data_IF_788418058706
#
_entry.id   IF_788418058706
#
_cell.length_a   1.000
_cell.length_b   1.000
_cell.length_c   1.000
_cell.angle_alpha   90.00
_cell.angle_beta   90.00
_cell.angle_gamma   90.00
#
_symmetry.space_group_name_H-M   'P 1'
#
loop_
_entity.id
_entity.type
_entity.pdbx_description
1 polymer ?
#
# COMPACT_ATOMS: atom_id res chain seq x y z
N UNK A 1 -34.30 -9.87 -24.95
CA UNK A 1 -32.53 -8.92 -24.30
C UNK A 1 -32.70 -9.80 -22.91
N UNK A 2 -31.28 -10.62 -22.96
CA UNK A 2 -30.99 -11.07 -21.95
C UNK A 2 -29.92 -10.08 -21.46
N UNK A 3 -30.76 -9.57 -20.15
CA UNK A 3 -30.06 -8.16 -19.10
C UNK A 3 -28.88 -9.29 -18.62
N UNK A 4 -27.59 -9.11 -19.29
CA UNK A 4 -26.35 -9.51 -19.12
C UNK A 4 -26.23 -9.92 -17.42
N UNK A 5 -26.14 -10.84 -17.10
CA UNK A 5 -25.52 -11.29 -15.61
C UNK A 5 -24.45 -10.87 -15.41
N UNK A 6 -23.99 -9.26 -15.28
CA UNK A 6 -22.90 -8.38 -14.85
C UNK A 6 -21.95 -9.28 -13.56
N UNK A 7 -21.04 -10.25 -13.22
CA UNK A 7 -20.52 -10.98 -12.53
C UNK A 7 -20.21 -10.01 -11.88
N UNK A 8 -20.58 -9.63 -10.36
CA UNK A 8 -20.53 -9.08 -9.32
C UNK A 8 -18.70 -8.82 -8.90
N UNK A 9 -17.99 -10.11 -9.21
CA UNK A 9 -16.43 -10.10 -8.94
C UNK A 9 -15.76 -9.41 -10.04
N UNK A 10 -16.37 -9.39 -11.03
CA UNK A 10 -15.67 -8.73 -12.16
C UNK A 10 -16.04 -6.89 -12.08
N UNK A 11 -16.91 -6.66 -12.01
CA UNK A 11 -17.35 -5.00 -11.26
C UNK A 11 -16.90 -4.56 -10.06
N UNK A 12 -16.29 -5.96 -9.19
CA UNK A 12 -15.28 -5.53 -8.13
C UNK A 12 -14.14 -5.10 -8.75
N UNK A 13 -13.89 -5.90 -9.19
CA UNK A 13 -12.48 -5.93 -9.62
C UNK A 13 -12.40 -4.17 -10.86
N UNK A 14 -13.22 -4.26 -11.86
CA UNK A 14 -13.21 -3.13 -12.39
C UNK A 14 -13.21 -1.80 -11.66
N UNK A 15 -14.22 -2.28 -10.20
CA UNK A 15 -13.93 -0.53 -9.74
C UNK A 15 -12.76 -0.19 -8.68
N UNK A 16 -12.07 -1.47 -8.32
CA UNK A 16 -10.91 -1.00 -7.97
C UNK A 16 -9.41 -0.64 -8.68
N UNK A 17 -9.84 -1.31 -10.41
CA UNK A 17 -8.56 -0.99 -10.90
C UNK A 17 -8.92 0.30 -11.46
N UNK A 18 -10.21 1.21 -11.30
CA UNK A 18 -10.71 2.85 -11.51
C UNK A 18 -10.29 3.57 -10.27
N UNK A 19 -10.16 2.98 -8.65
CA UNK A 19 -9.88 3.49 -8.21
C UNK A 19 -8.14 3.57 -8.14
N UNK A 20 -7.77 2.24 -8.04
CA UNK A 20 -6.08 2.93 -7.97
C UNK A 20 -5.52 3.50 -9.10
N UNK A 21 -6.28 3.89 -10.27
CA UNK A 21 -5.77 4.86 -11.23
C UNK A 21 -6.12 6.07 -10.38
N UNK A 22 -6.99 6.54 -10.30
CA UNK A 22 -7.54 7.82 -9.34
C UNK A 22 -6.57 8.25 -8.09
N UNK A 23 -5.88 6.97 -7.46
CA UNK A 23 -5.29 6.95 -5.91
C UNK A 23 -3.63 7.16 -6.51
N UNK A 24 -3.17 6.58 -7.69
CA UNK A 24 -1.85 7.06 -8.19
C UNK A 24 -1.78 8.15 -8.73
N UNK A 25 -2.86 9.33 -9.59
CA UNK A 25 -2.60 10.23 -10.16
C UNK A 25 -2.71 11.41 -8.78
N UNK A 26 -3.35 11.14 -8.00
CA UNK A 26 -3.75 12.18 -6.95
C UNK A 26 -2.59 11.92 -5.74
N UNK A 27 -1.36 10.48 -5.56
CA UNK A 27 -0.16 10.15 -4.91
C UNK A 27 1.15 10.80 -5.45
N UNK A 28 0.90 10.60 -6.70
CA UNK A 28 1.89 10.80 -7.95
C UNK A 28 1.64 11.51 -9.33
N UNK A 29 0.72 12.96 -9.20
CA UNK A 29 0.36 13.01 -10.61
C UNK A 29 1.55 13.62 -11.77
N UNK A 30 3.03 13.89 -11.63
CA UNK A 30 4.17 14.01 -12.44
C UNK A 30 5.02 12.88 -12.51
N UNK A 31 4.36 11.52 -12.03
CA UNK A 31 5.16 10.37 -12.49
C UNK A 31 3.59 9.89 -13.28
N UNK A 32 2.48 10.01 -12.94
CA UNK A 32 1.70 9.02 -13.83
C UNK A 32 1.48 9.96 -15.04
N UNK A 33 1.11 9.39 -16.14
CA UNK A 33 1.08 9.72 -17.34
C UNK A 33 -0.40 10.51 -17.76
N UNK A 34 -0.50 11.52 -18.37
CA UNK A 34 -2.14 12.11 -18.87
C UNK A 34 -2.30 11.44 -19.32
N UNK A 35 -2.66 10.05 -20.29
CA UNK A 35 -3.44 9.34 -20.51
C UNK A 35 -3.65 7.84 -19.43
N UNK A 36 -3.38 8.35 -17.97
CA UNK A 36 -3.57 6.89 -17.40
C UNK A 36 -4.53 6.49 -17.33
N UNK A 37 -4.84 5.27 -17.61
CA UNK A 37 -6.03 4.55 -17.49
C UNK A 37 -5.80 2.90 -17.44
N UNK A 38 -7.27 2.19 -16.87
CA UNK A 38 -7.52 0.67 -16.96
C UNK A 38 -7.19 0.27 -18.42
N UNK A 39 -6.36 -0.43 -18.52
CA UNK A 39 -6.19 -1.29 -19.51
C UNK A 39 -8.00 -1.95 -19.52
N UNK A 40 -8.09 -2.23 -21.15
CA UNK A 40 -9.45 -3.28 -21.65
C UNK A 40 -8.66 -4.33 -22.19
N UNK A 41 -9.43 -5.64 -21.62
CA UNK A 41 -9.04 -6.68 -22.52
C UNK A 41 -7.93 -7.57 -22.20
N UNK A 42 -7.84 -8.79 -21.42
CA UNK A 42 -6.75 -9.41 -21.16
C UNK A 42 -6.15 -9.55 -22.45
N UNK A 43 -4.99 -10.50 -22.68
CA UNK A 43 -4.46 -11.12 -23.71
C UNK A 43 -4.02 -10.04 -24.69
N UNK A 44 -3.93 -8.92 -24.50
CA UNK A 44 -4.13 -8.27 -25.87
C UNK A 44 -2.48 -8.24 -25.99
N UNK A 45 -2.12 -7.75 -27.83
CA UNK A 45 -0.36 -7.49 -27.68
C UNK A 45 -0.10 -6.35 -26.54
N UNK A 46 -0.93 -5.27 -26.68
CA UNK A 46 -0.07 -4.19 -25.41
C UNK A 46 -0.57 -4.55 -24.27
N UNK A 47 -0.82 -5.95 -24.01
CA UNK A 47 -1.37 -5.77 -22.21
C UNK A 47 -0.21 -5.99 -21.19
N UNK A 48 0.40 -5.04 -20.89
CA UNK A 48 1.48 -4.65 -20.21
C UNK A 48 0.94 -4.92 -18.46
N UNK A 49 -0.32 -5.00 -17.95
CA UNK A 49 -0.82 -4.98 -16.94
C UNK A 49 -2.24 -4.53 -17.00
N UNK A 50 -3.05 -4.36 -15.85
CA UNK A 50 -4.52 -4.31 -15.43
C UNK A 50 -4.55 -2.40 -15.42
N UNK A 51 -3.23 -1.40 -15.70
CA UNK A 51 -3.13 0.05 -15.94
C UNK A 51 -2.07 -0.08 -15.87
N UNK A 52 -2.44 1.59 -17.46
CA UNK A 52 -0.99 1.67 -18.01
C UNK A 52 -1.20 3.44 -17.31
N UNK A 53 -0.34 3.23 -16.38
CA UNK A 53 -0.05 4.78 -14.95
C UNK A 53 1.18 5.42 -15.31
N UNK A 54 2.18 4.41 -15.30
CA UNK A 54 3.28 4.99 -15.59
C UNK A 54 3.74 3.65 -17.23
N UNK A 55 5.19 4.33 -17.98
CA UNK A 55 5.64 4.20 -18.95
C UNK A 55 6.63 2.77 -19.07
N UNK A 56 7.51 3.02 -17.66
CA UNK A 56 8.45 1.46 -17.35
C UNK A 56 7.86 1.13 -16.32
N UNK A 57 6.38 0.79 -15.78
CA UNK A 57 6.29 -0.56 -15.24
C UNK A 57 5.18 -1.00 -15.42
N UNK A 58 4.60 -2.58 -15.38
CA UNK A 58 3.66 -3.52 -15.32
C UNK A 58 2.99 -3.28 -14.40
N UNK A 59 1.52 -3.02 -14.14
CA UNK A 59 0.99 -2.98 -12.73
C UNK A 59 0.09 -3.71 -12.59
N UNK A 60 -0.26 -4.74 -11.69
CA UNK A 60 -1.45 -5.52 -11.27
C UNK A 60 -2.00 -5.26 -10.27
N UNK A 61 -3.80 -5.20 -10.59
CA UNK A 61 -4.55 -4.98 -9.63
C UNK A 61 -4.98 -6.10 -9.15
N UNK A 62 -5.26 -6.38 -7.60
CA UNK A 62 -5.64 -7.50 -7.02
C UNK A 62 -6.79 -6.90 -6.24
N UNK A 63 -8.18 -7.42 -5.86
CA UNK A 63 -8.95 -7.40 -4.99
C UNK A 63 -10.12 -8.51 -4.46
N UNK A 64 -9.27 -8.92 -3.51
CA UNK A 64 -9.48 -10.02 -2.24
C UNK A 64 -10.53 -9.74 -1.41
N UNK A 65 -10.83 -10.48 -0.78
CA UNK A 65 -12.15 -10.43 0.58
C UNK A 65 -10.84 -10.65 1.67
N UNK A 66 -11.87 -10.16 2.85
CA UNK A 66 -10.07 -9.78 3.85
C UNK A 66 -9.44 -11.48 4.03
N UNK A 67 -10.50 -12.87 4.00
CA UNK A 67 -10.38 -13.90 4.39
C UNK A 67 -8.96 -14.70 3.27
N UNK A 68 -8.55 -13.76 2.13
CA UNK A 68 -8.20 -14.27 1.14
C UNK A 68 -6.77 -13.11 0.70
N UNK A 69 -6.42 -12.44 1.51
CA UNK A 69 -5.62 -10.95 1.77
C UNK A 69 -3.87 -11.86 1.09
N UNK A 70 -3.49 -12.62 1.65
CA UNK A 70 -2.58 -13.79 1.98
C UNK A 70 -2.44 -13.74 0.61
N UNK A 71 -3.42 -14.59 -0.05
CA UNK A 71 -3.30 -15.21 -1.49
C UNK A 71 -3.27 -13.70 -2.24
N UNK A 72 -4.50 -12.80 -1.83
CA UNK A 72 -4.02 -11.35 -3.10
C UNK A 72 -2.63 -11.04 -2.78
N UNK A 73 -1.99 -10.81 -1.85
CA UNK A 73 -1.01 -10.14 -2.23
C UNK A 73 0.28 -10.70 -2.79
N UNK A 74 0.55 -12.48 -2.94
CA UNK A 74 1.37 -13.01 -3.87
C UNK A 74 0.97 -13.10 -5.40
N UNK A 75 -0.20 -13.07 -5.43
CA UNK A 75 -1.20 -13.13 -7.02
C UNK A 75 -0.95 -11.92 -7.71
N UNK A 76 -0.91 -10.90 -6.98
CA UNK A 76 -0.33 -8.91 -7.44
C UNK A 76 0.98 -8.84 -7.52
N UNK A 77 2.21 -9.56 -6.86
CA UNK A 77 3.09 -9.80 -7.19
C UNK A 77 3.39 -10.63 -8.31
N UNK A 78 2.96 -11.86 -8.01
CA UNK A 78 3.46 -12.59 -8.60
C UNK A 78 2.55 -12.73 -10.39
N UNK A 79 1.77 -11.67 -10.41
CA UNK A 79 1.09 -11.37 -11.75
C UNK A 79 1.86 -10.22 -12.39
N UNK A 80 2.53 -9.11 -11.30
CA UNK A 80 3.07 -7.69 -12.22
C UNK A 80 4.16 -8.48 -12.71
N UNK A 81 4.85 -9.26 -11.67
CA UNK A 81 5.87 -9.50 -12.62
C UNK A 81 5.88 -10.75 -13.85
N UNK A 82 4.65 -11.39 -13.99
CA UNK A 82 4.67 -12.72 -15.14
C UNK A 82 4.69 -11.16 -16.19
N UNK A 83 3.41 -10.50 -16.09
CA UNK A 83 2.84 -9.19 -17.20
C UNK A 83 4.08 -8.57 -17.69
N UNK A 84 5.06 -7.76 -16.49
CA UNK A 84 6.78 -7.38 -17.08
C UNK A 84 7.36 -8.14 -17.65
N UNK A 85 7.32 -9.77 -17.47
CA UNK A 85 8.05 -10.38 -18.46
C UNK A 85 7.49 -10.52 -20.04
N UNK A 86 5.95 -10.53 -20.03
CA UNK A 86 5.48 -10.76 -21.28
C UNK A 86 5.37 -9.26 -21.83
N UNK A 87 5.56 -8.35 -21.49
CA UNK A 87 5.54 -7.11 -21.85
C UNK A 87 7.24 -6.77 -22.27
N UNK A 88 7.87 -7.07 -21.93
CA UNK A 88 9.61 -7.22 -21.95
C UNK A 88 9.60 -7.96 -23.49
N UNK A 89 8.99 -9.67 -23.24
CA UNK A 89 9.10 -10.23 -24.20
C UNK A 89 8.74 -10.08 -25.61
N UNK A 90 7.62 -8.94 -25.93
CA UNK A 90 7.05 -8.00 -27.36
C UNK A 90 7.91 -6.78 -27.07
N UNK A 91 9.18 -6.25 -26.65
CA UNK A 91 9.92 -5.38 -26.70
C UNK A 91 9.45 -4.13 -26.11
N UNK A 92 8.96 -4.24 -24.74
CA UNK A 92 8.62 -2.86 -24.16
C UNK A 92 9.76 -3.00 -23.38
N UNK A 93 10.08 -1.84 -22.67
CA UNK A 93 11.15 -1.40 -21.71
C UNK A 93 10.27 -1.45 -20.53
N UNK A 94 10.37 -2.05 -19.90
CA UNK A 94 9.17 -2.39 -18.75
C UNK A 94 10.24 -2.99 -17.20
N UNK A 95 11.23 -2.04 -16.86
CA UNK A 95 12.45 -2.66 -15.89
C UNK A 95 11.40 -2.82 -13.97
N UNK A 96 10.36 -2.51 -14.18
CA UNK A 96 9.33 -2.29 -13.04
C UNK A 96 8.14 -3.25 -12.90
N UNK A 97 7.99 -3.72 -11.61
CA UNK A 97 6.30 -4.62 -11.57
C UNK A 97 6.10 -3.77 -10.23
N UNK A 98 4.17 -4.14 -10.55
CA UNK A 98 4.19 -3.39 -9.34
C UNK A 98 2.69 -4.13 -9.03
N UNK A 99 2.67 -5.13 -8.14
CA UNK A 99 1.38 -5.27 -7.53
C UNK A 99 0.44 -4.41 -6.15
N UNK A 100 -0.55 -4.39 -6.71
CA UNK A 100 -1.46 -3.28 -5.75
C UNK A 100 -2.73 -4.13 -5.56
N UNK A 101 -3.10 -4.38 -3.94
CA UNK A 101 -4.32 -4.80 -3.12
C UNK A 101 -4.78 -3.66 -2.70
N UNK A 102 -5.73 -3.58 -2.70
CA UNK A 102 -6.41 -2.26 -1.46
C UNK A 102 -7.03 -3.03 0.07
N UNK A 103 -6.25 -2.52 0.92
CA UNK A 103 -6.91 -2.94 2.27
C UNK A 103 -8.35 -3.05 2.29
N UNK A 104 -9.52 -3.89 2.31
CA UNK A 104 -10.82 -3.70 2.54
C UNK A 104 -10.78 -3.10 3.64
N UNK A 105 -12.26 -1.91 3.52
CA UNK A 105 -13.02 -1.46 4.12
C UNK A 105 -11.97 -0.09 4.75
N UNK A 106 -11.02 -0.13 4.37
CA UNK A 106 -10.35 1.17 4.67
C UNK A 106 -10.59 2.41 4.07
N UNK A 107 -10.46 3.42 4.72
CA UNK A 107 -10.50 5.01 3.94
C UNK A 107 -9.61 4.94 2.93
N UNK A 108 -10.34 5.84 1.97
CA UNK A 108 -9.16 6.25 0.87
C UNK A 108 -7.93 7.89 1.35
N UNK A 109 -8.52 8.50 2.24
CA UNK A 109 -8.17 9.72 3.03
C UNK A 109 -7.28 9.08 4.51
N UNK A 110 -6.41 9.81 4.41
CA UNK A 110 -5.41 9.98 5.64
C UNK A 110 -4.66 8.57 5.94
N UNK A 111 -5.40 7.31 5.50
CA UNK A 111 -4.86 6.25 6.33
C UNK A 111 -3.97 5.50 4.67
N UNK A 112 -3.22 4.67 5.21
CA UNK A 112 -2.97 3.20 4.29
C UNK A 112 -4.09 2.62 3.93
N UNK A 113 -4.44 2.86 2.22
CA UNK A 113 -5.55 2.40 1.55
C UNK A 113 -5.37 1.11 0.66
N UNK A 114 -3.68 1.20 0.31
CA UNK A 114 -3.75 0.35 -0.99
C UNK A 114 -1.83 -0.16 -0.43
N UNK A 115 -1.96 -1.14 -0.76
CA UNK A 115 -0.36 -1.94 -0.72
C UNK A 115 0.15 -2.25 -2.21
N UNK A 116 1.20 -1.71 -2.15
CA UNK A 116 2.53 -2.28 -2.76
C UNK A 116 2.67 -4.26 -2.51
N UNK A 117 2.96 -4.70 -3.34
CA UNK A 117 3.36 -6.25 -3.15
C UNK A 117 3.80 -6.42 -4.62
N UNK A 118 5.43 -6.80 -4.58
CA UNK A 118 6.02 -6.75 -5.38
C UNK A 118 7.49 -7.75 -4.95
N UNK A 119 7.83 -8.66 -6.09
CA UNK A 119 8.96 -9.67 -5.67
C UNK A 119 10.25 -8.75 -5.76
N UNK A 120 10.43 -7.95 -6.38
CA UNK A 120 11.76 -7.33 -6.20
C UNK A 120 11.35 -5.75 -5.94
N UNK A 121 12.12 -4.74 -5.21
CA UNK A 121 12.13 -3.42 -4.98
C UNK A 121 12.39 -2.55 -5.80
N UNK A 122 12.51 -1.53 -5.86
CA UNK A 122 12.96 -0.55 -7.16
C UNK A 122 14.13 -0.81 -7.02
N UNK A 123 14.62 -0.47 -5.97
CA UNK A 123 15.90 0.64 -5.39
C UNK A 123 16.78 -0.89 -4.30
N UNK A 124 17.47 -0.55 -4.12
CA UNK A 124 18.61 -1.98 -2.50
C UNK A 124 17.34 -1.08 -1.09
N UNK A 125 17.05 -2.18 -0.50
CA UNK A 125 16.01 -2.07 0.24
C UNK A 125 16.53 -0.77 1.48
N UNK A 126 16.07 0.34 2.12
CA UNK A 126 16.37 1.18 2.87
C UNK A 126 16.49 0.82 4.43
N UNK A 127 15.77 -0.82 4.55
CA UNK A 127 16.10 -0.78 5.91
C UNK A 127 15.84 -2.38 5.59
N UNK A 128 15.99 -3.53 6.29
CA UNK A 128 15.69 -5.11 6.79
C UNK A 128 14.03 -5.16 7.00
N UNK A 129 13.66 -5.58 5.35
CA UNK A 129 11.95 -5.95 5.76
C UNK A 129 11.47 -6.67 7.03
N UNK A 130 10.59 -6.55 7.69
CA UNK A 130 10.20 -7.27 8.91
C UNK A 130 9.28 -8.49 8.12
N UNK A 131 9.59 -9.64 8.70
CA UNK A 131 9.06 -10.60 8.26
C UNK A 131 7.74 -11.23 8.76
N UNK A 132 6.45 -11.50 8.36
CA UNK A 132 5.20 -12.11 8.83
C UNK A 132 4.92 -12.94 7.81
N UNK A 133 4.67 -13.87 8.91
CA UNK A 133 3.44 -15.37 7.95
C UNK A 133 2.35 -15.29 8.15
N UNK A 134 1.75 -14.62 9.21
CA UNK A 134 0.32 -13.84 9.13
C UNK A 134 -0.15 -12.68 8.22
N UNK A 135 -1.03 -12.80 7.20
CA UNK A 135 -1.43 -11.40 6.81
C UNK A 135 -1.92 -10.55 7.18
N UNK A 136 -2.66 -10.93 8.05
CA UNK A 136 -3.58 -10.29 9.26
C UNK A 136 -2.45 -9.34 10.40
N UNK A 137 -1.32 -10.26 11.24
CA UNK A 137 -0.50 -9.44 11.72
C UNK A 137 0.22 -8.14 10.88
N UNK A 138 0.63 -8.57 9.65
CA UNK A 138 0.95 -7.81 8.49
C UNK A 138 0.30 -6.37 8.21
N UNK A 139 -1.03 -7.21 7.98
CA UNK A 139 -1.64 -5.27 7.77
C UNK A 139 -2.42 -4.84 8.98
N UNK A 140 -2.10 -5.61 9.87
CA UNK A 140 -2.23 -4.47 11.34
C UNK A 140 -0.88 -2.93 11.12
N UNK A 141 0.19 -3.72 11.16
CA UNK A 141 1.47 -3.37 11.46
C UNK A 141 1.63 -2.37 10.28
N UNK A 142 1.56 -2.23 8.73
CA UNK A 142 1.72 -1.77 7.48
C UNK A 142 0.63 -0.69 7.79
N UNK A 143 -0.59 -0.47 8.07
CA UNK A 143 -1.97 0.10 8.26
C UNK A 143 -1.33 1.04 10.10
N UNK A 144 -0.50 0.73 10.53
CA UNK A 144 -0.83 1.91 12.27
C UNK A 144 -0.13 2.58 11.72
N UNK A 145 -0.62 4.12 11.91
CA UNK A 145 -0.31 5.55 11.44
C UNK A 145 -0.42 6.37 13.05
N UNK A 146 -1.01 5.32 14.36
CA UNK A 146 -0.66 6.03 15.63
C UNK A 146 -0.12 4.89 16.64
N UNK A 147 -0.04 3.83 16.80
CA UNK A 147 0.88 3.55 16.86
C UNK A 147 0.03 2.03 17.99
N UNK A 148 0.82 0.93 18.81
CA UNK A 148 1.80 0.85 19.40
C UNK A 148 2.54 0.46 18.36
N UNK A 149 2.26 -0.73 17.47
CA UNK A 149 3.28 -1.50 16.53
C UNK A 149 3.53 -0.89 15.46
N UNK A 150 3.72 0.55 14.92
CA UNK A 150 4.04 1.12 13.77
C UNK A 150 4.55 2.81 13.81
N UNK A 151 4.24 3.33 14.86
CA UNK A 151 4.29 4.44 15.49
C UNK A 151 5.81 5.24 15.37
N UNK A 152 6.67 4.60 15.51
CA UNK A 152 8.06 5.13 15.65
C UNK A 152 9.23 4.58 15.62
N UNK A 153 9.28 3.48 14.88
CA UNK A 153 10.54 3.13 13.86
C UNK A 153 10.51 3.47 12.40
N UNK A 154 9.30 3.55 12.03
CA UNK A 154 9.55 4.02 10.69
C UNK A 154 8.69 4.61 9.79
N UNK A 155 8.77 6.07 9.22
CA UNK A 155 7.73 6.41 8.40
C UNK A 155 7.16 5.59 7.62
N UNK A 156 5.88 5.47 6.43
CA UNK A 156 5.14 5.16 5.86
C UNK A 156 6.14 4.35 4.75
N UNK A 157 7.00 5.36 4.25
CA UNK A 157 8.34 4.96 3.06
C UNK A 157 8.94 3.95 3.70
N UNK A 158 9.85 3.80 4.59
CA UNK A 158 10.16 2.69 5.31
C UNK A 158 9.55 1.15 5.68
N UNK A 159 8.03 1.55 5.94
CA UNK A 159 7.48 0.41 6.30
C UNK A 159 7.31 -0.91 5.35
N UNK A 160 8.46 -1.09 5.14
CA UNK A 160 8.93 -2.62 4.00
C UNK A 160 8.88 -3.80 4.45
N UNK A 161 7.91 -4.69 4.83
CA UNK A 161 7.40 -6.14 5.37
C UNK A 161 8.04 -7.38 4.40
N UNK A 162 8.09 -8.49 4.65
CA UNK A 162 8.35 -9.84 4.06
C UNK A 162 6.88 -10.48 4.35
N UNK A 163 5.97 -11.38 3.31
CA UNK A 163 4.96 -12.33 3.52
C UNK A 163 5.42 -13.60 2.73
N UNK A 164 5.68 -14.63 3.49
CA UNK A 164 5.49 -15.47 2.81
C UNK A 164 5.64 -16.93 4.08
N UNK A 165 5.27 -18.59 3.54
CA UNK A 165 5.62 -18.87 4.46
C UNK A 165 7.14 -19.75 4.32
N UNK A 166 7.41 -20.06 2.93
CA UNK A 166 9.06 -20.17 2.58
C UNK A 166 9.45 -18.93 2.69
N UNK A 167 11.05 -18.95 2.12
CA UNK A 167 11.65 -17.89 1.76
C UNK A 167 12.17 -17.79 0.29
N UNK A 168 11.27 -18.67 -0.09
CA UNK A 168 11.05 -19.13 -2.00
C UNK A 168 10.08 -18.50 -2.16
N UNK A 169 8.89 -18.48 -1.40
CA UNK A 169 7.61 -17.84 -1.72
C UNK A 169 7.54 -16.28 -0.95
N UNK A 170 8.15 -15.81 -0.72
CA UNK A 170 8.23 -14.32 0.07
C UNK A 170 7.84 -13.27 -1.16
N UNK A 171 7.21 -12.49 -0.61
CA UNK A 171 6.72 -11.05 -1.37
C UNK A 171 7.18 -9.81 -0.46
N UNK A 172 7.51 -8.91 -1.16
CA UNK A 172 7.86 -7.58 -0.21
C UNK A 172 6.26 -6.96 -0.54
N UNK A 173 5.86 -6.36 0.78
CA UNK A 173 4.85 -5.51 1.10
C UNK A 173 4.83 -4.55 1.68
N UNK A 174 4.41 -3.13 1.05
CA UNK A 174 4.51 -1.88 1.93
C UNK A 174 3.06 -1.32 1.89
N UNK A 175 2.72 0.15 1.62
CA UNK A 175 2.45 1.08 1.69
C UNK A 175 2.63 1.43 0.14
N UNK A 176 1.74 1.64 -0.74
CA UNK A 176 2.11 2.07 -2.18
C UNK A 176 3.07 3.01 -2.02
N UNK A 177 2.80 4.26 -1.34
CA UNK A 177 3.37 5.44 -1.42
C UNK A 177 4.95 5.08 -0.78
N UNK A 178 5.43 3.91 -0.01
CA UNK A 178 6.74 3.54 0.20
C UNK A 178 7.50 2.80 -1.11
N UNK A 179 6.88 1.89 -1.97
CA UNK A 179 7.23 2.01 -3.34
C UNK A 179 7.15 2.77 -4.28
N UNK A 180 6.48 4.07 -4.66
CA UNK A 180 6.33 4.83 -5.10
C UNK A 180 7.63 6.02 -5.04
N UNK A 181 7.92 6.23 -3.67
CA UNK A 181 9.21 6.65 -3.20
C UNK A 181 10.17 5.98 -3.57
N UNK A 182 10.81 4.42 -3.67
CA UNK A 182 11.67 3.68 -4.08
C UNK A 182 11.59 4.02 -5.70
N UNK A 183 11.00 4.23 -6.24
CA UNK A 183 10.62 3.98 -8.37
C UNK A 183 10.93 5.85 -8.05
N UNK A 184 10.83 6.80 -7.70
CA UNK A 184 11.35 8.37 -7.78
C UNK A 184 12.62 7.56 -7.73
N UNK A 185 13.09 7.20 -6.56
CA UNK A 185 14.85 6.90 -6.29
C UNK A 185 15.20 6.55 -7.63
N UNK A 186 14.65 4.82 -8.03
CA UNK A 186 15.22 4.55 -9.20
C UNK A 186 15.31 4.89 -10.12
N UNK A 187 14.79 5.64 -10.73
CA UNK A 187 14.40 6.73 -11.99
C UNK A 187 14.86 7.99 -11.85
N UNK A 188 15.24 8.42 -10.68
CA UNK A 188 15.56 9.58 -10.80
C UNK A 188 15.48 11.12 -10.94
N UNK A 189 13.53 10.64 -10.16
CA UNK A 189 12.58 11.49 -10.33
C UNK A 189 11.95 12.03 -9.09
N UNK A 190 12.74 13.29 -8.87
CA UNK A 190 12.64 13.32 -7.26
C UNK A 190 11.13 13.77 -7.43
N UNK A 191 10.32 14.17 -6.16
CA UNK A 191 9.40 14.74 -5.72
C UNK A 191 8.99 16.17 -5.92
N UNK A 192 7.88 16.61 -6.91
CA UNK A 192 8.27 18.57 -7.02
C UNK A 192 8.78 19.24 -5.17
N UNK A 193 9.50 19.64 -5.35
CA UNK A 193 9.84 20.63 -4.07
C UNK A 193 8.40 21.60 -4.34
N UNK A 194 7.47 21.13 -2.84
CA UNK A 194 6.23 22.26 -2.52
C UNK A 194 5.59 21.05 -2.49
N UNK A 195 4.52 20.58 -1.61
CA UNK A 195 3.77 19.87 -0.31
C UNK A 195 3.21 18.73 -1.91
N UNK A 196 3.79 17.29 -1.59
CA UNK A 196 2.96 16.20 -1.89
C UNK A 196 1.39 15.70 -1.73
N UNK A 197 0.53 16.97 -0.71
CA UNK A 197 -0.48 16.65 -0.59
C UNK A 197 -1.18 15.85 0.67
N UNK A 198 -0.33 14.81 0.70
CA UNK A 198 -0.64 14.15 1.90
C UNK A 198 0.08 15.15 3.00
N UNK A 199 -0.84 16.16 3.34
CA UNK A 199 -1.39 16.93 4.27
C UNK A 199 -0.90 15.78 5.44
N UNK A 200 0.03 15.75 6.15
CA UNK A 200 0.06 14.82 7.64
C UNK A 200 -0.71 14.95 8.35
N UNK A 201 -1.88 13.76 7.87
CA UNK A 201 -2.90 13.52 8.64
C UNK A 201 -3.01 13.34 10.09
N UNK A 202 -1.45 13.04 10.49
CA UNK A 202 -1.16 12.86 12.06
C UNK A 202 -0.56 14.63 12.59
N UNK A 203 -0.67 15.18 12.33
CA UNK A 203 -0.35 16.66 12.65
C UNK A 203 -1.99 17.61 13.10
N UNK A 204 -2.69 16.76 13.57
CA UNK A 204 -3.77 17.36 13.68
C UNK A 204 -3.26 18.30 15.20
N UNK A 205 -3.98 19.33 15.24
CA UNK A 205 -3.34 20.51 16.37
C UNK A 205 -3.34 19.34 17.59
N UNK A 206 -2.13 19.24 18.32
CA UNK A 206 -2.08 18.53 19.79
C UNK A 206 -3.26 19.54 20.50
N UNK A 207 -3.89 19.21 20.80
CA UNK A 207 -4.84 19.98 21.88
C UNK A 207 -4.16 20.03 22.91
N UNK A 208 -3.33 20.85 23.41
CA UNK A 208 -2.94 20.89 24.94
C UNK A 208 -4.57 21.24 25.79
N UNK A 209 -4.80 20.12 26.19
CA UNK A 209 -5.98 19.91 27.48
C UNK A 209 -5.04 20.65 28.80
N UNK A 210 -4.53 21.53 28.51
CA UNK A 210 -4.52 22.89 29.93
C UNK A 210 -5.73 23.18 31.01
N UNK A 211 -6.42 21.93 30.97
CA UNK A 211 -8.02 22.04 31.75
C UNK A 211 -7.47 21.37 33.41
N UNK A 212 -7.54 22.56 34.40
CA UNK A 212 -7.20 22.15 35.51
C UNK A 212 -7.87 21.22 36.25
N UNK A 213 -7.97 20.26 36.41
CA UNK A 213 -8.62 19.91 37.80
C UNK A 213 -8.06 19.50 39.06
N UNK A 214 -8.45 20.18 39.82
CA UNK A 214 -7.83 20.39 41.59
C UNK A 214 -8.14 19.23 41.97
N UNK A 215 -6.78 18.31 42.23
CA UNK A 215 -6.75 17.23 42.54
C UNK A 215 -7.55 17.91 44.49
N UNK A 216 -8.35 17.55 45.08
CA UNK A 216 -8.77 17.20 46.94
C UNK A 216 -7.98 16.61 46.87
N UNK A 217 -6.97 17.12 47.80
CA UNK A 217 -5.74 16.34 49.16
C UNK A 217 -6.80 15.80 50.38
N UNK A 218 -7.18 14.26 50.47
CA UNK A 218 -8.35 13.96 51.36
C UNK A 218 -7.03 13.24 51.92
N UNK A 219 -6.71 13.62 52.94
CA UNK A 219 -6.36 13.08 54.07
C UNK A 219 -6.79 11.59 54.36
N UNK A 220 -6.17 10.87 54.17
CA UNK A 220 -6.38 8.83 55.00
C UNK A 220 -4.85 8.61 55.85
N UNK A 221 -5.24 8.98 56.81
CA UNK A 221 -4.28 8.67 58.05
C UNK A 221 -4.13 7.06 57.73
N UNK A 222 -2.88 6.62 58.77
CA UNK A 222 -2.30 5.68 59.24
C UNK A 222 -3.36 4.52 60.18
N UNK A 223 -2.84 3.32 59.61
CA UNK A 223 -2.81 2.19 61.09
C UNK A 223 -2.16 1.05 60.70
N UNK A 224 -1.03 0.77 61.14
CA UNK A 224 0.28 -0.36 61.16
C UNK A 224 -0.68 -0.93 62.50
N UNK A 225 -1.18 -2.15 62.27
CA UNK A 225 -1.42 -3.10 63.81
C UNK A 225 -0.84 -4.19 63.32
N UNK A 226 0.44 -4.33 64.01
CA UNK A 226 1.06 -5.57 64.82
C UNK A 226 0.71 -6.30 65.87
N UNK A 227 0.06 -7.37 65.67
CA UNK A 227 -0.26 -8.18 66.81
C UNK A 227 -0.26 -9.46 65.96
#
# INVERSE_FOLDING_TARGET
MVLGMANKAKNKGDAAEREAVEVLRQMCPDLVRPSAMRMLGAGRKDDIGDLRVFDDVSVQVKCFAPAYMANGLREAAKGASVQRGNAIAQGFDVPFALGMIPIPRQPTSGAVRWLAAVEKWPVDLPCTPIRFTVAAKLLTWVKDDIGPIGYLAHPRERRIATHGLSLTDTVLVAPVEAWIAAYREATRRPAPEGDLGLADAASGPLLSVVGGERVDEGVIAQSVALG
#
